data_IF_557828866931
#
_entry.id   IF_557828866931
#
_cell.length_a   1.000
_cell.length_b   1.000
_cell.length_c   1.000
_cell.angle_alpha   90.00
_cell.angle_beta   90.00
_cell.angle_gamma   90.00
#
_symmetry.space_group_name_H-M   'P 1'
#
loop_
_entity.id
_entity.type
_entity.pdbx_description
1 polymer ?
#
# COMPACT_ATOMS: atom_id res chain seq x y z
N UNK A 1 -7.51 -26.09 2.83
CA UNK A 1 -5.91 -26.18 3.17
C UNK A 1 -5.23 -24.95 2.30
N UNK A 2 -5.34 -24.54 1.25
CA UNK A 2 -5.00 -23.54 0.32
C UNK A 2 -5.54 -22.46 0.27
N UNK A 3 -6.57 -22.02 0.23
CA UNK A 3 -7.57 -20.63 1.05
C UNK A 3 -7.09 -20.41 2.17
N UNK A 4 -6.42 -21.21 3.04
CA UNK A 4 -5.54 -21.06 4.10
C UNK A 4 -4.58 -19.95 4.31
N UNK A 5 -4.01 -20.16 3.17
CA UNK A 5 -2.52 -19.30 2.88
C UNK A 5 -2.88 -18.16 3.24
N UNK A 6 -2.05 -17.18 4.03
CA UNK A 6 -2.04 -15.55 3.94
C UNK A 6 -1.61 -15.07 3.01
N UNK A 7 -2.25 -14.03 2.13
CA UNK A 7 -1.88 -13.39 1.13
C UNK A 7 -0.15 -12.62 1.07
N UNK A 8 0.36 -13.58 0.59
CA UNK A 8 1.45 -12.79 -0.30
C UNK A 8 2.01 -12.29 -1.65
N UNK A 9 0.75 -11.44 -2.12
CA UNK A 9 0.55 -10.76 -3.14
C UNK A 9 2.09 -10.93 -3.94
N UNK A 10 2.83 -11.04 -4.85
CA UNK A 10 3.75 -10.66 -5.25
C UNK A 10 5.48 -11.12 -4.89
N UNK A 11 5.57 -11.78 -4.22
CA UNK A 11 7.28 -12.71 -4.54
C UNK A 11 7.70 -13.28 -5.41
N UNK A 12 7.02 -13.10 -6.42
CA UNK A 12 6.76 -14.05 -7.71
C UNK A 12 8.06 -14.00 -8.58
N UNK A 13 8.07 -12.41 -8.79
CA UNK A 13 8.92 -11.91 -9.95
C UNK A 13 10.08 -10.69 -9.48
N UNK A 14 11.19 -11.41 -9.25
CA UNK A 14 12.06 -10.50 -9.08
C UNK A 14 13.54 -10.93 -8.48
N UNK A 15 13.86 -12.11 -8.87
CA UNK A 15 15.04 -13.18 -8.60
C UNK A 15 16.22 -11.97 -9.01
N UNK A 16 16.94 -11.13 -8.22
CA UNK A 16 17.87 -10.61 -8.24
C UNK A 16 18.50 -9.86 -6.89
N UNK A 17 19.62 -11.21 -6.37
CA UNK A 17 20.23 -11.02 -4.88
C UNK A 17 19.69 -9.55 -3.89
N UNK A 18 18.81 -10.00 -2.93
CA UNK A 18 19.17 -9.32 -1.49
C UNK A 18 18.00 -8.68 -1.33
N UNK A 19 17.39 -9.25 -1.10
CA UNK A 19 16.25 -8.28 0.24
C UNK A 19 16.31 -9.23 1.36
N UNK A 20 16.45 -8.99 2.58
CA UNK A 20 16.92 -9.40 3.79
C UNK A 20 15.48 -9.28 4.72
N UNK A 21 14.46 -10.57 4.43
CA UNK A 21 13.35 -11.01 5.02
C UNK A 21 14.33 -12.24 5.61
N UNK A 22 14.48 -11.52 7.02
CA UNK A 22 15.37 -12.79 8.36
C UNK A 22 15.67 -13.73 7.25
N UNK A 23 17.15 -13.23 6.72
CA UNK A 23 18.23 -14.47 6.01
C UNK A 23 17.65 -15.81 6.86
N UNK A 24 17.96 -16.11 7.87
CA UNK A 24 17.64 -17.21 8.80
C UNK A 24 16.00 -18.08 8.17
N UNK A 25 15.37 -17.44 8.61
CA UNK A 25 13.74 -17.84 8.22
C UNK A 25 13.82 -18.48 6.92
N UNK A 26 13.59 -17.37 5.98
CA UNK A 26 13.66 -17.92 4.56
C UNK A 26 15.06 -19.14 4.15
N UNK A 27 16.14 -19.16 4.38
CA UNK A 27 16.90 -20.31 4.00
C UNK A 27 16.29 -21.72 5.17
N UNK A 28 15.67 -21.63 6.14
CA UNK A 28 15.25 -22.50 6.70
C UNK A 28 14.24 -22.96 5.93
N UNK A 29 12.80 -21.98 5.82
CA UNK A 29 11.69 -22.16 4.61
C UNK A 29 12.45 -23.03 3.63
N UNK A 30 13.35 -22.01 2.77
CA UNK A 30 14.06 -22.78 1.59
C UNK A 30 14.65 -24.30 1.88
N UNK A 31 15.57 -24.48 2.85
CA UNK A 31 15.62 -26.36 3.37
C UNK A 31 14.70 -27.20 3.54
N UNK A 32 13.12 -26.61 3.88
CA UNK A 32 12.00 -27.30 4.42
C UNK A 32 11.71 -27.63 2.50
N UNK A 33 11.15 -26.74 1.80
CA UNK A 33 11.06 -26.92 0.62
C UNK A 33 11.68 -27.83 -0.11
N UNK A 34 12.67 -27.96 -0.10
CA UNK A 34 14.24 -29.11 -0.49
C UNK A 34 13.55 -29.95 -0.16
N UNK A 35 13.52 -30.18 0.87
CA UNK A 35 13.04 -31.97 1.96
C UNK A 35 11.51 -32.19 1.18
N UNK A 36 10.60 -31.24 0.79
CA UNK A 36 9.67 -31.65 -0.33
C UNK A 36 9.65 -32.08 -1.55
N UNK A 37 10.64 -31.48 -2.27
CA UNK A 37 10.95 -31.84 -3.53
C UNK A 37 10.89 -30.62 -4.22
N UNK A 38 10.43 -29.02 -4.34
CA UNK A 38 9.98 -27.92 -4.46
C UNK A 38 11.18 -27.21 -4.54
N UNK A 39 11.65 -27.06 -5.81
CA UNK A 39 12.72 -26.28 -6.43
C UNK A 39 12.81 -24.60 -5.70
N UNK A 40 11.50 -23.86 -5.19
CA UNK A 40 11.58 -23.09 -4.90
C UNK A 40 10.33 -22.68 -3.65
N UNK A 41 10.60 -22.18 -2.33
CA UNK A 41 9.78 -22.06 -1.77
C UNK A 41 8.34 -21.95 -1.93
N UNK A 42 7.25 -22.14 -1.81
CA UNK A 42 5.95 -22.71 -2.19
C UNK A 42 5.42 -20.93 -1.92
N UNK A 43 5.21 -20.21 -2.69
CA UNK A 43 3.77 -18.63 -1.95
C UNK A 43 2.88 -19.49 -2.44
N UNK A 44 2.00 -18.29 -1.89
CA UNK A 44 0.30 -18.66 -2.26
C UNK A 44 0.07 -17.89 -3.59
N UNK A 45 0.41 -17.36 -4.45
CA UNK A 45 -0.07 -17.33 -5.89
C UNK A 45 0.99 -18.48 -6.43
N UNK A 46 2.10 -18.92 -6.25
CA UNK A 46 2.21 -20.38 -7.15
C UNK A 46 1.41 -21.02 -6.78
N UNK A 47 0.79 -21.37 -5.39
CA UNK A 47 0.00 -22.67 -5.40
C UNK A 47 -1.50 -22.50 -6.17
N UNK A 48 -1.84 -21.57 -5.95
CA UNK A 48 -2.94 -20.65 -6.57
C UNK A 48 -2.74 -21.17 -8.66
N UNK A 49 -1.75 -20.52 -8.67
CA UNK A 49 -1.64 -21.27 -10.14
C UNK A 49 -1.43 -22.53 -10.71
N UNK A 50 -0.51 -23.25 -9.83
CA UNK A 50 -1.04 -24.96 -10.03
C UNK A 50 -2.25 -25.23 -9.87
N UNK A 51 -3.21 -24.91 -8.92
CA UNK A 51 -4.71 -25.13 -8.68
C UNK A 51 -5.27 -24.51 -9.69
N UNK A 52 -5.24 -23.66 -10.42
CA UNK A 52 -5.77 -23.64 -11.85
C UNK A 52 -5.28 -24.15 -13.13
N UNK A 53 -3.84 -24.25 -13.07
CA UNK A 53 -3.28 -24.74 -14.23
C UNK A 53 -3.85 -26.48 -14.06
N UNK A 54 -3.78 -27.01 -13.35
CA UNK A 54 -4.59 -28.32 -12.64
C UNK A 54 -6.23 -28.48 -12.97
N UNK A 55 -6.73 -27.65 -12.62
CA UNK A 55 -8.07 -27.48 -12.48
C UNK A 55 -8.98 -27.81 -11.35
N UNK A 56 -7.86 -28.03 -10.20
CA UNK A 56 -8.65 -28.41 -9.04
C UNK A 56 -9.89 -27.90 -8.75
N UNK A 57 -10.03 -26.69 -9.09
CA UNK A 57 -11.29 -26.19 -8.06
C UNK A 57 -12.28 -26.86 -8.58
N UNK A 58 -12.48 -27.04 -9.84
CA UNK A 58 -13.46 -27.91 -10.81
C UNK A 58 -14.05 -29.12 -10.07
N UNK A 59 -12.77 -29.57 -8.92
CA UNK A 59 -13.01 -31.25 -8.44
C UNK A 59 -13.68 -30.83 -7.05
N UNK A 60 -13.03 -29.52 -6.77
CA UNK A 60 -13.84 -29.66 -5.40
C UNK A 60 -15.38 -29.45 -5.10
N UNK A 61 -16.03 -29.48 -3.81
CA UNK A 61 -16.97 -28.88 -2.95
C UNK A 61 -17.79 -28.22 -3.69
N UNK A 62 -19.23 -27.63 -4.32
CA UNK A 62 -19.40 -26.63 -4.58
C UNK A 62 -19.74 -25.31 -3.67
N UNK A 63 -19.65 -25.69 -2.01
CA UNK A 63 -19.51 -24.63 -1.08
C UNK A 63 -18.27 -24.42 -1.30
N UNK A 64 -16.87 -24.85 -1.72
CA UNK A 64 -15.28 -24.43 -1.60
C UNK A 64 -15.43 -23.35 -2.74
N UNK A 65 -16.00 -24.10 -3.60
CA UNK A 65 -15.74 -23.19 -5.48
C UNK A 65 -16.30 -22.01 -4.79
N UNK A 66 -17.78 -21.97 -4.58
CA UNK A 66 -18.31 -20.62 -4.00
C UNK A 66 -17.33 -19.94 -3.40
N UNK A 67 -17.10 -20.24 -2.05
CA UNK A 67 -16.01 -19.86 -1.32
C UNK A 67 -14.80 -19.15 -2.14
N UNK A 68 -14.10 -20.35 -2.92
CA UNK A 68 -12.91 -19.70 -3.63
C UNK A 68 -13.44 -18.00 -4.68
N UNK A 69 -14.68 -18.32 -5.03
CA UNK A 69 -14.47 -16.99 -5.95
C UNK A 69 -14.99 -15.84 -5.39
N UNK A 70 -16.07 -16.26 -4.21
CA UNK A 70 -16.25 -14.44 -3.22
C UNK A 70 -14.85 -13.93 -2.68
N UNK A 71 -14.14 -14.84 -2.07
CA UNK A 71 -12.47 -14.44 -2.03
C UNK A 71 -11.42 -13.74 -2.84
N UNK A 72 -11.83 -14.35 -4.00
CA UNK A 72 -10.66 -13.98 -5.23
C UNK A 72 -11.42 -13.59 -6.79
N UNK A 73 -12.27 -13.66 -7.15
CA UNK A 73 -12.87 -13.09 -7.59
C UNK A 73 -13.57 -12.37 -7.79
N UNK A 74 -14.59 -12.30 -6.45
CA UNK A 74 -15.64 -11.01 -6.65
C UNK A 74 -15.28 -10.13 -5.81
N UNK A 75 -15.74 -8.79 -5.43
CA UNK A 75 -15.62 -7.40 -4.76
C UNK A 75 -16.78 -6.78 -4.44
N UNK A 76 -16.82 -8.00 -3.13
CA UNK A 76 -18.47 -7.53 -2.44
C UNK A 76 -18.13 -7.20 -0.73
N UNK A 77 -17.35 -5.80 -0.58
CA UNK A 77 -16.85 -5.71 1.13
C UNK A 77 -18.23 -5.51 1.97
N UNK A 78 -19.28 -4.96 1.08
CA UNK A 78 -20.41 -5.32 2.31
C UNK A 78 -20.87 -6.33 3.03
N UNK A 79 -20.97 -6.95 1.96
CA UNK A 79 -21.91 -8.53 1.78
C UNK A 79 -20.75 -10.19 2.12
N UNK A 80 -19.60 -9.56 2.27
CA UNK A 80 -18.18 -10.80 2.21
C UNK A 80 -18.91 -11.65 3.38
N UNK A 81 -18.52 -11.10 4.48
CA UNK A 81 -18.72 -12.05 5.72
C UNK A 81 -20.34 -12.38 5.62
N UNK A 82 -21.51 -11.62 5.76
CA UNK A 82 -22.90 -12.61 5.48
C UNK A 82 -22.90 -14.06 4.97
N UNK A 83 -22.15 -13.74 3.49
CA UNK A 83 -21.90 -14.95 2.33
C UNK A 83 -21.16 -15.71 2.92
N UNK A 84 -20.21 -15.39 3.41
CA UNK A 84 -19.07 -16.18 4.14
C UNK A 84 -19.43 -17.46 5.08
N UNK A 85 -20.25 -16.75 6.27
CA UNK A 85 -20.66 -17.40 7.10
C UNK A 85 -21.24 -18.34 7.04
N UNK A 86 -22.91 -18.87 6.18
CA UNK A 86 -23.17 -19.93 6.04
C UNK A 86 -22.22 -21.20 4.99
N UNK A 87 -21.61 -20.54 4.23
CA UNK A 87 -20.48 -21.26 3.79
C UNK A 87 -19.78 -22.02 4.68
N UNK A 88 -18.97 -21.45 5.45
CA UNK A 88 -18.27 -22.00 6.63
C UNK A 88 -18.64 -23.15 7.71
N UNK A 89 -20.14 -22.75 8.03
CA UNK A 89 -21.23 -23.35 8.66
C UNK A 89 -20.78 -24.71 7.96
N UNK A 90 -21.34 -24.82 6.95
CA UNK A 90 -21.33 -25.97 6.23
C UNK A 90 -19.92 -26.69 5.99
N UNK A 91 -18.71 -26.07 6.32
CA UNK A 91 -18.02 -27.09 6.07
C UNK A 91 -17.43 -27.45 7.51
N UNK A 92 -17.79 -26.61 8.14
CA UNK A 92 -17.47 -27.01 9.71
C UNK A 92 -18.16 -28.45 10.19
N UNK A 93 -19.18 -29.18 9.67
CA UNK A 93 -19.84 -29.99 9.31
C UNK A 93 -18.60 -31.48 9.17
N UNK A 94 -17.44 -31.26 8.43
CA UNK A 94 -16.71 -31.79 7.96
C UNK A 94 -15.53 -31.79 8.99
N UNK A 95 -15.02 -33.17 10.12
CA UNK A 95 -14.52 -33.16 10.81
C UNK A 95 -12.82 -32.69 10.53
N UNK A 96 -12.50 -33.09 8.78
CA UNK A 96 -11.01 -32.64 8.41
C UNK A 96 -11.20 -31.62 8.07
N UNK A 97 -12.15 -30.77 7.69
CA UNK A 97 -11.90 -29.18 7.70
C UNK A 97 -12.13 -28.18 8.72
N UNK A 98 -12.47 -28.60 9.88
CA UNK A 98 -12.57 -27.98 11.30
C UNK A 98 -11.73 -27.34 11.43
N UNK A 99 -10.14 -27.51 11.78
CA UNK A 99 -9.22 -26.57 12.36
C UNK A 99 -8.75 -25.89 11.21
N UNK A 100 -9.75 -25.72 9.94
CA UNK A 100 -9.29 -24.52 9.23
C UNK A 100 -10.04 -23.69 9.22
N UNK A 101 -11.46 -23.58 9.64
CA UNK A 101 -12.38 -22.52 9.83
C UNK A 101 -11.75 -21.14 10.60
N UNK A 102 -11.26 -21.40 11.98
CA UNK A 102 -10.75 -20.08 12.47
C UNK A 102 -9.92 -19.59 11.52
N UNK A 103 -8.57 -19.83 11.15
CA UNK A 103 -7.51 -19.28 9.76
C UNK A 103 -8.72 -18.89 8.32
N UNK A 104 -9.62 -19.51 8.10
CA UNK A 104 -10.44 -19.09 6.90
C UNK A 104 -10.98 -17.76 7.24
N UNK A 105 -11.57 -17.84 8.36
CA UNK A 105 -12.44 -16.04 9.07
C UNK A 105 -11.46 -15.14 9.19
N UNK A 106 -9.99 -15.51 9.93
CA UNK A 106 -8.97 -14.74 9.87
C UNK A 106 -8.49 -13.93 7.60
N UNK A 107 -8.58 -14.93 7.51
CA UNK A 107 -8.26 -14.28 6.01
C UNK A 107 -9.53 -13.95 5.18
N UNK A 108 -10.80 -14.27 5.63
CA UNK A 108 -11.99 -13.20 4.87
C UNK A 108 -12.01 -11.91 5.72
N UNK A 109 -11.93 -11.75 6.96
CA UNK A 109 -11.30 -10.13 7.24
C UNK A 109 -10.10 -10.04 7.05
N UNK A 110 -9.28 -10.26 6.77
CA UNK A 110 -8.34 -9.53 5.88
C UNK A 110 -8.76 -9.07 4.66
N UNK A 111 -9.20 -10.21 3.96
CA UNK A 111 -9.67 -9.29 2.43
C UNK A 111 -11.15 -8.82 2.78
N UNK A 112 -11.50 -8.37 3.67
CA UNK A 112 -12.92 -7.29 3.53
C UNK A 112 -11.85 -6.14 3.93
N UNK A 113 -11.17 -6.05 4.96
CA UNK A 113 -10.58 -5.10 5.95
C UNK A 113 -9.59 -4.01 4.51
N UNK A 114 -8.49 -5.26 3.86
CA UNK A 114 -8.47 -4.82 2.44
C UNK A 114 -9.72 -3.69 1.32
N UNK A 115 -10.41 -4.81 1.63
CA UNK A 115 -11.48 -4.06 0.32
C UNK A 115 -12.05 -2.66 0.64
N UNK A 116 -12.33 -2.84 2.30
CA UNK A 116 -12.61 -1.09 2.84
C UNK A 116 -12.12 -0.73 2.29
N UNK A 117 -9.98 -0.53 2.55
CA UNK A 117 -9.37 0.69 2.56
C UNK A 117 -9.59 0.80 0.85
N UNK A 118 -10.06 -0.06 0.15
CA UNK A 118 -10.44 0.43 -1.24
C UNK A 118 -11.24 1.58 -1.45
N UNK A 119 -12.49 1.45 -0.79
CA UNK A 119 -13.84 2.42 -0.79
C UNK A 119 -14.12 3.19 0.04
N UNK A 120 -13.23 3.04 1.34
CA UNK A 120 -13.94 3.88 2.43
C UNK A 120 -12.74 4.79 2.92
N UNK A 121 -13.10 6.36 3.43
CA UNK A 121 -12.08 7.05 3.79
C UNK A 121 -12.20 6.78 5.36
N UNK A 122 -13.54 7.14 5.86
CA UNK A 122 -13.60 6.96 6.83
C UNK A 122 -15.05 6.00 7.37
N UNK A 123 -15.23 5.31 8.12
CA UNK A 123 -16.45 4.39 8.58
C UNK A 123 -16.47 4.23 10.28
N UNK A 124 -17.55 4.39 10.42
CA UNK A 124 -17.99 4.40 11.85
C UNK A 124 -17.79 2.98 12.71
N UNK A 125 -17.40 2.81 13.77
CA UNK A 125 -17.10 1.34 14.31
C UNK A 125 -18.81 0.29 14.55
N UNK A 126 -19.72 1.40 14.71
CA UNK A 126 -21.06 0.78 15.40
C UNK A 126 -21.68 0.55 13.62
N UNK A 127 -21.02 1.05 12.93
CA UNK A 127 -21.90 0.61 11.09
C UNK A 127 -21.23 -0.67 11.09
N UNK A 128 -19.56 -0.95 11.36
CA UNK A 128 -19.53 -2.32 10.68
C UNK A 128 -19.37 -2.97 11.68
N UNK A 129 -19.36 -3.40 12.92
CA UNK A 129 -19.90 -4.06 13.86
C UNK A 129 -21.28 -4.49 13.61
N UNK A 130 -22.73 -3.10 12.99
CA UNK A 130 -23.69 -4.40 13.18
C UNK A 130 -23.95 -4.63 11.33
N UNK A 131 -23.52 -4.13 10.44
CA UNK A 131 -23.90 -4.52 8.83
C UNK A 131 -22.92 -5.10 7.92
N UNK A 132 -21.41 -4.76 8.67
CA UNK A 132 -20.69 -5.45 7.70
C UNK A 132 -20.29 -6.65 8.38
N UNK A 133 -19.74 -7.03 9.55
CA UNK A 133 -19.08 -8.11 10.36
C UNK A 133 -19.59 -8.23 11.82
N UNK A 134 -20.80 -9.09 11.61
CA UNK A 134 -21.62 -8.94 12.58
C UNK A 134 -20.80 -10.02 13.65
N UNK A 135 -21.71 -9.81 14.81
CA UNK A 135 -20.83 -10.23 16.05
C UNK A 135 -21.08 -12.28 15.87
N UNK A 136 -21.73 -12.52 15.13
CA UNK A 136 -22.25 -14.24 14.72
C UNK A 136 -20.63 -14.53 13.74
N UNK A 137 -20.19 -14.17 13.22
CA UNK A 137 -19.16 -14.31 12.29
C UNK A 137 -17.80 -14.11 13.69
N UNK A 138 -17.82 -12.70 13.84
CA UNK A 138 -16.47 -12.28 14.76
C UNK A 138 -16.63 -11.64 15.48
N UNK A 139 -16.31 -11.39 16.78
CA UNK A 139 -16.48 -10.33 17.88
C UNK A 139 -15.71 -9.00 17.59
N UNK A 140 -16.02 -7.68 17.94
CA UNK A 140 -15.18 -6.33 17.73
C UNK A 140 -13.76 -6.72 18.56
N UNK A 141 -13.48 -7.31 19.76
CA UNK A 141 -12.53 -7.31 20.43
C UNK A 141 -11.24 -8.51 19.26
N UNK A 142 -11.89 -9.11 18.70
CA UNK A 142 -10.94 -9.92 18.06
C UNK A 142 -10.83 -9.59 16.63
N UNK A 143 -11.71 -8.86 15.84
CA UNK A 143 -11.55 -7.81 14.95
C UNK A 143 -10.55 -6.72 14.91
N UNK A 144 -10.55 -6.10 16.03
CA UNK A 144 -9.63 -5.09 16.19
C UNK A 144 -8.59 -5.78 16.40
N UNK A 145 -7.74 -6.61 17.07
CA UNK A 145 -6.68 -7.41 17.47
C UNK A 145 -6.50 -7.81 15.84
N UNK A 146 -7.04 -8.69 14.74
CA UNK A 146 -7.04 -8.39 13.54
C UNK A 146 -6.80 -7.38 12.76
N UNK A 147 -7.19 -6.47 13.05
CA UNK A 147 -7.11 -5.16 12.04
C UNK A 147 -5.43 -4.69 12.76
N UNK A 148 -5.24 -4.66 13.93
CA UNK A 148 -3.65 -4.20 14.39
C UNK A 148 -2.64 -4.83 13.79
N UNK A 149 -2.78 -6.67 13.69
CA UNK A 149 -2.07 -7.70 13.36
C UNK A 149 -1.55 -7.62 11.96
N UNK A 150 -3.06 -7.00 11.05
CA UNK A 150 -2.47 -6.47 9.60
C UNK A 150 -1.79 -5.26 9.33
N UNK A 151 -1.91 -4.04 10.37
CA UNK A 151 -1.25 -3.20 10.19
C UNK A 151 0.38 -3.21 10.31
N UNK A 152 0.51 -4.33 11.55
CA UNK A 152 1.80 -4.18 12.15
C UNK A 152 2.46 -5.08 10.77
N UNK A 153 1.82 -6.04 10.21
CA UNK A 153 2.23 -6.67 9.40
C UNK A 153 2.75 -5.82 8.09
N UNK A 154 1.57 -5.48 7.63
CA UNK A 154 1.75 -4.31 6.26
C UNK A 154 2.77 -3.18 6.37
N UNK A 155 3.38 -2.88 7.69
CA UNK A 155 4.20 -1.78 8.07
C UNK A 155 5.56 -2.55 7.85
N UNK A 156 5.77 -3.55 8.97
CA UNK A 156 7.30 -4.31 8.66
C UNK A 156 7.64 -4.39 6.93
N UNK A 157 6.33 -5.07 6.15
CA UNK A 157 7.22 -5.11 4.75
C UNK A 157 7.18 -4.10 4.03
N UNK A 158 6.62 -2.68 4.45
CA UNK A 158 7.24 -1.03 4.36
C UNK A 158 8.29 -0.87 4.52
N UNK A 159 8.80 -1.02 6.24
CA UNK A 159 9.92 -0.59 6.69
C UNK A 159 11.23 -1.11 6.30
N UNK A 160 10.86 -2.47 5.86
CA UNK A 160 12.13 -4.09 5.23
C UNK A 160 12.18 -3.22 3.40
N UNK A 161 11.26 -2.23 3.24
CA UNK A 161 12.20 -1.93 1.46
C UNK A 161 12.15 -0.29 1.64
N UNK A 162 12.47 0.25 3.25
CA UNK A 162 13.24 1.75 3.19
C UNK A 162 14.62 1.27 3.78
N UNK A 163 15.00 0.69 3.94
CA UNK A 163 16.33 -0.30 4.97
C UNK A 163 17.52 -0.15 3.75
N UNK A 164 17.23 -0.04 2.36
CA UNK A 164 18.51 -0.99 1.58
C UNK A 164 18.75 0.52 0.38
N UNK A 165 19.80 0.90 0.25
CA UNK A 165 20.09 1.64 -1.32
C UNK A 165 20.75 0.90 -2.35
N UNK A 166 19.72 -0.09 -2.41
CA UNK A 166 20.06 -1.08 -3.56
C UNK A 166 18.88 -0.93 -4.27
N UNK A 167 18.97 -1.05 -6.11
CA UNK A 167 18.48 -0.95 -7.36
C UNK A 167 17.34 -2.18 -6.71
N UNK A 168 17.23 -3.20 -6.35
CA UNK A 168 16.27 -4.22 -5.64
C UNK A 168 15.09 -3.76 -4.56
N UNK A 169 15.80 -2.74 -3.73
CA UNK A 169 14.91 -2.05 -2.54
C UNK A 169 14.20 -0.63 -3.89
N UNK A 170 14.36 -0.11 -4.36
CA UNK A 170 13.70 0.54 -5.31
C UNK A 170 12.51 -0.51 -6.09
N UNK A 171 12.43 -1.60 -6.22
CA UNK A 171 11.78 -2.58 -6.93
C UNK A 171 10.50 -2.88 -6.05
N UNK A 172 11.47 -3.11 -4.91
CA UNK A 172 10.53 -3.79 -4.16
C UNK A 172 9.83 -2.46 -2.97
N UNK A 173 10.11 -1.10 -3.09
CA UNK A 173 9.69 -0.02 -2.66
C UNK A 173 8.54 0.18 -3.94
N UNK A 174 8.56 -0.20 -4.86
CA UNK A 174 7.72 0.18 -6.08
C UNK A 174 6.33 -0.93 -5.94
N UNK A 175 6.98 -2.01 -5.19
CA UNK A 175 6.16 -2.92 -5.18
C UNK A 175 5.31 -2.88 -3.95
N UNK A 176 6.30 -2.35 -2.50
CA UNK A 176 5.08 -1.82 -1.89
C UNK A 176 4.31 -0.51 -1.95
N UNK A 177 4.58 0.04 -2.78
CA UNK A 177 3.66 1.22 -3.07
C UNK A 177 2.50 0.82 -4.25
N UNK A 178 2.43 -0.10 -4.65
CA UNK A 178 1.58 -0.54 -6.20
C UNK A 178 0.69 -1.87 -5.17
N UNK A 179 1.04 -2.45 -4.24
CA UNK A 179 0.71 -2.98 -3.11
C UNK A 179 0.59 -2.15 -1.56
N UNK A 180 -0.90 -1.07 -2.00
CA UNK A 180 -1.08 0.24 -1.83
C UNK A 180 -1.66 -0.36 -0.20
N UNK A 181 0.06 0.16 0.48
CA UNK A 181 0.00 -0.23 2.02
C UNK A 181 -1.14 -0.04 2.35
N UNK A 182 -1.16 -1.11 3.20
CA UNK A 182 -3.32 -1.08 4.01
C UNK A 182 -2.52 -0.68 5.20
N UNK A 183 -3.16 0.24 5.09
CA UNK A 183 -2.94 1.58 6.44
C UNK A 183 -4.40 1.67 7.11
N UNK A 184 -4.48 1.30 8.42
CA UNK A 184 -5.85 1.91 9.20
C UNK A 184 -5.75 2.31 10.80
N UNK A 185 -6.62 3.39 10.98
CA UNK A 185 -6.32 3.73 12.13
C UNK A 185 -7.52 3.86 13.01
N UNK A 186 -7.80 3.28 13.87
CA UNK A 186 -9.11 3.31 14.80
C UNK A 186 -9.07 4.71 15.88
N UNK A 187 -9.90 5.24 15.53
CA UNK A 187 -10.33 6.18 16.61
C UNK A 187 -11.55 5.99 17.76
N UNK A 188 -10.86 5.77 18.40
CA UNK A 188 -12.13 5.67 19.80
C UNK A 188 -12.74 6.68 20.35
N UNK A 189 -12.52 7.95 20.55
CA UNK A 189 -13.16 9.04 20.49
C UNK A 189 -14.09 9.74 19.90
N UNK A 190 -13.75 9.29 17.89
CA UNK A 190 -14.84 9.11 17.23
C UNK A 190 -15.43 8.07 16.84
N UNK A 191 -15.42 7.03 17.55
CA UNK A 191 -16.06 5.64 16.94
C UNK A 191 -15.87 5.24 15.88
N UNK A 192 -14.90 5.44 14.83
CA UNK A 192 -14.01 5.45 13.44
C UNK A 192 -12.95 4.82 13.14
N UNK A 193 -13.45 4.10 12.00
CA UNK A 193 -12.27 3.33 11.13
C UNK A 193 -12.19 4.43 10.54
N UNK A 194 -10.43 4.90 10.16
CA UNK A 194 -9.89 5.82 8.97
C UNK A 194 -8.48 4.96 8.11
N UNK A 195 -9.36 4.77 7.34
CA UNK A 195 -8.91 3.80 5.88
C UNK A 195 -7.44 4.83 5.05
N UNK A 196 -7.94 6.29 5.10
CA UNK A 196 -7.06 7.12 4.57
C UNK A 196 -6.13 7.59 5.66
N UNK A 197 -4.69 8.17 5.05
CA UNK A 197 -4.34 9.32 6.08
C UNK A 197 -4.47 10.34 5.34
N UNK A 198 -5.05 11.70 6.11
CA UNK A 198 -5.61 12.54 5.43
C UNK A 198 -4.95 13.03 4.91
N UNK A 199 -3.22 13.83 5.51
CA UNK A 199 -2.90 14.74 4.79
C UNK A 199 -1.37 14.81 4.10
N UNK A 200 -1.27 12.88 3.47
CA UNK A 200 0.33 12.71 3.08
C UNK A 200 0.02 12.98 1.65
N UNK A 201 -0.06 13.28 0.38
CA UNK A 201 -0.61 12.86 -0.48
C UNK A 201 1.18 11.68 -0.89
N UNK A 202 1.58 10.53 -1.07
CA UNK A 202 2.46 10.18 -0.49
C UNK A 202 3.08 10.46 -2.02
N UNK A 203 4.04 10.90 -2.15
CA UNK A 203 5.12 11.22 -3.16
C UNK A 203 4.94 10.21 -4.47
N UNK A 204 5.19 8.88 -3.96
CA UNK A 204 4.49 7.79 -4.79
C UNK A 204 3.32 8.26 -5.92
N UNK A 205 1.96 8.49 -5.21
CA UNK A 205 0.66 8.99 -5.62
C UNK A 205 1.23 10.24 -6.77
N UNK A 206 1.67 11.06 -6.71
CA UNK A 206 2.36 11.93 -7.17
C UNK A 206 3.27 11.47 -8.64
N UNK A 207 4.17 11.17 -7.84
CA UNK A 207 5.09 10.16 -9.25
C UNK A 207 4.28 9.39 -10.43
N UNK A 208 3.39 8.34 -9.38
CA UNK A 208 2.43 7.53 -10.70
C UNK A 208 1.52 8.08 -11.48
N UNK A 209 0.66 9.49 -10.72
CA UNK A 209 -0.07 9.95 -11.89
C UNK A 209 0.53 10.60 -12.90
N UNK A 210 2.07 11.60 -12.35
CA UNK A 210 2.67 12.46 -13.25
C UNK A 210 2.99 11.11 -14.71
N UNK A 211 4.05 10.25 -14.24
CA UNK A 211 4.18 8.94 -15.15
C UNK A 211 2.76 8.38 -15.89
N UNK A 212 1.80 8.53 -15.50
CA UNK A 212 0.29 7.87 -16.24
C UNK A 212 0.22 8.91 -17.33
N UNK A 213 0.37 10.38 -17.04
CA UNK A 213 -0.38 11.51 -17.40
C UNK A 213 0.88 11.31 -18.52
N UNK A 214 1.77 11.15 -18.54
CA UNK A 214 2.56 11.34 -19.46
C UNK A 214 2.78 10.14 -20.54
N UNK A 215 2.61 9.02 -20.03
CA UNK A 215 2.41 8.03 -20.85
C UNK A 215 0.96 7.77 -21.72
N UNK A 216 -0.16 8.74 -21.12
CA UNK A 216 -1.13 9.12 -21.97
C UNK A 216 -1.16 9.87 -22.77
N UNK A 217 -0.35 11.13 -22.45
CA UNK A 217 -0.25 12.08 -24.12
C UNK A 217 1.16 11.82 -24.74
N UNK A 218 2.19 10.63 -24.07
CA UNK A 218 3.09 10.30 -25.57
C UNK A 218 2.26 9.19 -26.36
N UNK A 219 0.99 8.46 -25.97
CA UNK A 219 0.46 7.75 -26.96
C UNK A 219 -0.98 8.95 -27.63
N UNK A 220 -1.12 9.92 -27.64
CA UNK A 220 -1.94 10.44 -28.12
C UNK A 220 -0.90 11.34 -29.02
N UNK A 221 -0.10 11.78 -28.79
CA UNK A 221 1.35 12.71 -29.24
C UNK A 221 1.49 11.37 -30.80
N UNK A 222 1.68 9.88 -30.61
CA UNK A 222 1.93 9.27 -31.65
C UNK A 222 0.80 9.23 -32.14
N UNK A 223 -0.09 9.05 -31.84
CA UNK A 223 -1.53 9.02 -32.85
C UNK A 223 -2.14 10.19 -33.75
N UNK A 224 -2.24 11.20 -33.01
CA UNK A 224 -1.84 12.94 -33.54
C UNK A 224 -0.87 13.43 -34.79
N UNK A 225 0.05 12.71 -34.45
CA UNK A 225 1.54 12.58 -35.84
C UNK A 225 2.00 11.94 -36.28
N UNK A 226 1.17 10.83 -37.14
CA UNK A 226 2.62 9.71 -37.91
C UNK A 226 3.18 9.95 -38.18
N UNK A 227 3.26 11.28 -39.31
CA UNK A 227 4.47 11.18 -40.18
C UNK A 227 5.49 12.10 -39.67
N UNK A 228 6.31 11.09 -38.30
CA UNK A 228 7.49 12.36 -37.83
C UNK A 228 8.57 12.26 -38.91
N UNK A 229 9.02 13.38 -39.87
CA UNK A 229 9.95 13.58 -40.16
C UNK A 229 11.56 13.00 -39.06
N UNK A 230 12.65 12.56 -39.66
CA UNK A 230 13.61 11.91 -38.83
C UNK A 230 14.39 13.66 -38.05
N UNK A 231 13.93 14.30 -38.75
CA UNK A 231 14.72 15.70 -38.31
C UNK A 231 14.35 16.49 -37.04
N UNK A 232 12.72 16.24 -37.33
CA UNK A 232 11.79 16.72 -35.89
C UNK A 232 11.65 15.43 -35.01
N UNK A 233 11.92 14.17 -35.26
CA UNK A 233 12.35 12.98 -34.36
C UNK A 233 13.66 13.84 -33.48
N UNK A 234 15.00 13.82 -34.15
CA UNK A 234 16.37 14.39 -33.80
C UNK A 234 16.06 15.70 -32.98
N UNK A 235 15.21 16.54 -33.40
CA UNK A 235 14.83 17.94 -32.64
C UNK A 235 14.16 17.62 -31.20
N UNK A 236 13.00 16.88 -31.25
CA UNK A 236 12.43 16.29 -29.85
C UNK A 236 13.47 15.63 -29.07
N UNK A 237 14.62 14.68 -29.32
CA UNK A 237 15.49 14.50 -28.69
C UNK A 237 16.34 15.36 -28.35
N UNK A 238 17.18 16.24 -29.21
CA UNK A 238 17.64 17.19 -28.83
C UNK A 238 17.12 18.66 -27.65
N UNK A 239 15.87 18.06 -27.41
CA UNK A 239 14.77 19.65 -26.63
C UNK A 239 14.98 18.47 -25.03
N UNK A 240 14.97 16.87 -25.88
CA UNK A 240 14.75 16.47 -23.85
C UNK A 240 16.08 16.22 -23.29
N UNK A 241 17.22 16.08 -24.29
CA UNK A 241 18.57 16.14 -23.75
C UNK A 241 18.70 17.71 -23.57
N UNK A 242 18.33 18.93 -23.39
CA UNK A 242 18.31 19.56 -23.19
C UNK A 242 17.64 20.63 -22.03
N UNK A 243 16.32 19.88 -21.55
CA UNK A 243 15.38 20.12 -20.97
C UNK A 243 15.93 19.93 -18.83
N UNK A 244 16.90 18.62 -18.92
CA UNK A 244 17.53 18.67 -17.51
C UNK A 244 18.28 19.98 -17.12
N UNK A 245 19.06 20.35 -17.95
CA UNK A 245 19.96 21.75 -17.88
C UNK A 245 18.84 23.07 -17.18
N UNK A 246 17.73 22.97 -18.75
CA UNK A 246 16.88 24.49 -18.04
C UNK A 246 16.54 24.03 -16.80
N UNK A 247 16.15 22.50 -16.58
CA UNK A 247 15.61 22.37 -14.88
C UNK A 247 16.49 23.01 -13.36
N UNK A 248 17.39 22.66 -14.35
CA UNK A 248 18.66 22.85 -13.28
C UNK A 248 18.76 24.50 -12.57
N UNK A 249 18.52 25.56 -14.17
CA UNK A 249 18.95 26.88 -13.62
C UNK A 249 17.45 27.12 -13.28
N UNK A 250 16.32 26.90 -13.73
CA UNK A 250 15.18 27.32 -13.35
C UNK A 250 15.24 26.81 -12.01
N UNK A 251 15.62 25.99 -11.03
CA UNK A 251 15.85 25.28 -9.74
C UNK A 251 16.58 26.27 -9.04
N UNK A 252 18.03 26.44 -9.40
CA UNK A 252 18.53 27.60 -9.03
C UNK A 252 18.37 29.06 -8.66
N UNK A 253 17.32 29.43 -9.68
CA UNK A 253 16.66 31.00 -9.98
C UNK A 253 15.76 30.64 -8.33
N UNK A 254 14.91 29.37 -8.40
CA UNK A 254 14.29 29.45 -7.40
C UNK A 254 14.84 29.14 -5.79
N UNK A 255 15.89 28.43 -5.99
CA UNK A 255 16.46 28.26 -4.55
C UNK A 255 16.83 29.70 -3.99
N UNK A 256 17.52 30.65 -4.97
CA UNK A 256 17.72 32.19 -4.77
C UNK A 256 16.47 32.94 -4.55
N UNK A 257 15.68 32.88 -5.19
CA UNK A 257 14.49 33.45 -4.42
C UNK A 257 14.36 33.21 -3.27
N UNK A 258 13.74 31.46 -2.47
CA UNK A 258 13.63 31.28 -1.55
C UNK A 258 14.67 31.49 -0.49
N UNK A 259 16.07 31.66 -0.65
CA UNK A 259 16.93 32.21 0.12
C UNK A 259 16.65 33.82 0.40
N UNK A 260 16.87 34.03 -0.65
CA UNK A 260 15.48 35.87 -0.36
C UNK A 260 14.94 36.45 0.57
N UNK A 261 13.75 35.80 0.05
CA UNK A 261 12.69 35.30 1.43
C UNK A 261 12.75 35.17 2.76
N UNK A 262 13.38 33.82 2.67
CA UNK A 262 13.86 33.55 4.29
C UNK A 262 15.06 34.85 4.89
N UNK A 263 15.63 35.74 4.13
CA UNK A 263 16.29 36.33 4.88
C UNK A 263 15.83 37.78 5.12
N UNK A 264 14.78 38.48 4.14
CA UNK A 264 13.88 39.19 4.38
C UNK A 264 13.20 38.71 5.50
N UNK A 265 12.50 37.53 6.03
CA UNK A 265 12.31 37.91 6.88
C UNK A 265 12.33 37.30 8.33
N UNK A 266 13.49 36.87 8.48
CA UNK A 266 14.46 37.21 9.49
C UNK A 266 14.88 38.45 9.58
N UNK A 267 15.15 38.99 8.89
CA UNK A 267 15.51 41.06 9.31
C UNK A 267 13.76 41.48 9.83
N UNK A 268 12.76 41.09 9.55
CA UNK A 268 11.73 41.56 9.83
C UNK A 268 11.58 40.96 11.15
N UNK A 269 11.88 39.86 11.59
CA UNK A 269 11.77 39.60 13.02
C UNK A 269 12.92 39.93 13.89
N UNK A 270 14.48 40.29 13.52
CA UNK A 270 15.14 41.18 14.28
C UNK A 270 14.60 42.47 14.31
N UNK A 271 14.18 43.26 13.36
CA UNK A 271 13.80 44.59 13.44
C UNK A 271 12.47 44.62 14.45
N UNK A 272 11.50 43.63 14.11
CA UNK A 272 10.44 43.80 15.61
C UNK A 272 10.60 43.59 16.65
N UNK A 273 12.08 42.18 16.99
CA UNK A 273 12.20 42.17 18.52
C UNK A 273 13.34 43.19 18.79
N UNK A 274 14.20 43.97 17.78
CA UNK A 274 14.44 45.13 18.44
C UNK A 274 13.87 46.56 19.03
N UNK A 275 12.73 46.59 18.05
CA UNK A 275 11.70 47.69 18.30
C UNK A 275 11.02 47.46 19.64
N UNK A 276 10.63 46.34 19.87
CA UNK A 276 10.21 45.55 20.95
C UNK A 276 10.98 45.90 22.32
N UNK A 277 12.31 45.47 21.78
CA UNK A 277 13.71 45.88 23.00
C UNK A 277 13.49 47.45 23.34
N UNK A 278 13.40 48.11 21.99
CA UNK A 278 13.17 49.59 22.07
C UNK A 278 11.97 50.31 22.84
N UNK A 279 11.07 49.80 23.01
CA UNK A 279 9.76 50.13 23.50
C UNK A 279 9.77 49.88 25.25
N UNK A 280 10.34 48.63 25.66
CA UNK A 280 10.45 47.88 26.71
C UNK A 280 11.72 48.97 27.63
N UNK A 281 12.66 49.11 26.70
CA UNK A 281 13.83 49.91 27.51
C UNK A 281 13.09 51.61 27.35
N UNK A 282 12.25 52.53 26.57
CA UNK A 282 11.70 53.64 26.66
C UNK A 282 10.55 53.55 28.04
N UNK A 283 9.59 52.19 28.34
CA UNK A 283 8.96 52.42 29.26
C UNK A 283 9.95 51.99 30.46
N UNK A 284 11.27 51.33 30.44
CA UNK A 284 11.59 51.24 32.00
C UNK A 284 12.99 52.24 32.33
N UNK A 285 13.16 53.44 31.15
CA UNK A 285 13.79 54.80 31.31
C UNK A 285 13.32 55.47 31.11
N UNK A 286 12.14 55.98 31.47
CA UNK A 286 11.64 57.55 30.98
C UNK A 286 12.45 58.41 31.09
N UNK A 287 12.59 59.63 29.99
CA UNK A 287 13.78 60.44 30.16
C UNK A 287 13.60 61.45 31.14
N UNK A 288 13.76 61.75 32.00
CA UNK A 288 13.95 62.87 32.52
C UNK A 288 14.90 64.11 31.81
#
# INVERSE_FOLDING_TARGET
>A
ILVCVYSDRREGELWLEGSAVSLPHFENKKKLAQLLAHNSVPTRNSLLAVCTAKDIIHYASHNVQQLFSLLEAEFTPLKLCSLAEPLLSSLADDPLLSPYINPLKQIVFAQLSRQLSRVYVSLSIDHFTKYICPESFLSWPEAEKLLVSLIHTSRKAAAAADGCSSAAAAAAAAAAADTGAFSVRIDYASKALIFAEPDVYPESYLRSSLASLSRALDRVVETLQPEDTVERQQERLAYQQAMPKRLEVEAAKMSKQQQQQQQQQQQQQQQQQQQVLQQVLQLVYPVL
#
